data_IF_417965981592
#
_entry.id   IF_417965981592
#
_cell.length_a   1.000
_cell.length_b   1.000
_cell.length_c   1.000
_cell.angle_alpha   90.00
_cell.angle_beta   90.00
_cell.angle_gamma   90.00
#
_symmetry.space_group_name_H-M   'P 1'
#
loop_
_entity.id
_entity.type
_entity.pdbx_description
1 polymer ?
#
# COMPACT_ATOMS: atom_id res chain seq x y z
N UNK A 1 6.88 36.01 -18.06
CA UNK A 1 7.43 35.20 -17.29
C UNK A 1 8.92 34.95 -17.48
N UNK A 2 9.49 35.52 -16.79
CA UNK A 2 10.89 36.00 -16.20
C UNK A 2 11.26 34.26 -15.98
N UNK A 3 12.15 34.02 -16.76
CA UNK A 3 13.18 32.21 -16.13
C UNK A 3 14.49 32.94 -15.88
N UNK A 4 15.08 33.06 -14.96
CA UNK A 4 16.49 33.24 -14.72
C UNK A 4 17.18 32.30 -14.59
N UNK A 5 18.35 32.08 -15.29
CA UNK A 5 19.34 30.94 -15.67
C UNK A 5 20.06 30.71 -13.83
N UNK A 6 19.48 29.33 -13.90
CA UNK A 6 20.66 28.74 -12.78
C UNK A 6 21.58 27.99 -13.62
N UNK A 7 22.81 28.66 -12.97
CA UNK A 7 24.05 27.99 -13.71
C UNK A 7 24.40 27.02 -13.03
N UNK A 8 24.06 26.68 -11.71
CA UNK A 8 24.58 25.26 -11.12
C UNK A 8 23.14 25.29 -10.30
N UNK A 9 22.76 23.42 -9.93
CA UNK A 9 21.96 23.39 -8.86
C UNK A 9 22.06 23.59 -7.03
N UNK A 10 21.19 24.39 -7.62
CA UNK A 10 21.65 25.09 -5.52
C UNK A 10 21.20 23.52 -4.77
N UNK A 11 20.61 23.00 -4.83
CA UNK A 11 20.54 21.60 -3.93
C UNK A 11 22.01 20.93 -3.81
N UNK A 12 22.63 20.71 -4.98
CA UNK A 12 24.00 19.69 -5.25
C UNK A 12 24.74 19.27 -3.91
N UNK A 13 24.61 20.32 -2.91
CA UNK A 13 25.52 20.15 -1.68
C UNK A 13 24.69 19.56 -0.63
N UNK A 14 23.23 18.99 -1.06
CA UNK A 14 22.27 18.58 -0.04
C UNK A 14 22.28 17.13 -0.03
N UNK A 15 22.77 16.17 0.75
CA UNK A 15 22.47 14.67 0.65
C UNK A 15 21.38 14.16 0.65
N UNK A 16 20.54 13.33 0.01
CA UNK A 16 19.09 13.18 0.20
C UNK A 16 19.26 12.29 1.85
N UNK A 17 18.57 12.83 2.62
CA UNK A 17 17.98 12.35 3.86
C UNK A 17 17.51 10.37 3.53
N UNK A 18 16.98 10.38 1.94
CA UNK A 18 17.34 8.94 1.85
C UNK A 18 18.48 8.46 1.57
N UNK A 19 20.06 8.79 1.02
CA UNK A 19 20.45 8.45 0.61
C UNK A 19 21.97 8.41 2.28
N UNK A 20 20.94 9.33 3.04
CA UNK A 20 22.01 9.04 4.59
C UNK A 20 21.67 8.21 5.68
N UNK A 21 20.14 7.62 5.16
CA UNK A 21 19.98 6.77 5.46
C UNK A 21 20.22 5.16 4.19
N UNK A 22 21.23 4.58 4.78
CA UNK A 22 22.07 3.04 4.19
C UNK A 22 20.80 2.37 4.33
N UNK A 23 19.56 2.43 3.41
CA UNK A 23 18.59 1.29 3.36
C UNK A 23 19.58 -0.18 2.79
N UNK A 24 20.45 -0.46 2.87
CA UNK A 24 21.72 -1.14 2.47
C UNK A 24 21.43 -2.55 4.16
N UNK A 25 21.84 -1.85 5.19
CA UNK A 25 21.47 -2.62 6.75
C UNK A 25 20.66 -2.33 7.35
N UNK A 26 19.44 -1.57 7.82
CA UNK A 26 18.51 -1.68 8.46
C UNK A 26 17.57 -2.94 7.95
N UNK A 27 17.55 -4.16 8.37
CA UNK A 27 16.46 -5.10 8.53
C UNK A 27 16.25 -3.92 10.43
N UNK A 28 15.00 -3.24 9.80
CA UNK A 28 14.38 -2.55 10.89
C UNK A 28 13.92 -3.65 11.84
N UNK A 29 13.89 -3.78 12.97
CA UNK A 29 13.64 -4.99 13.42
C UNK A 29 11.77 -5.20 13.40
N UNK A 30 11.61 -6.00 12.11
CA UNK A 30 9.82 -6.03 12.03
C UNK A 30 9.38 -7.19 13.01
N UNK A 31 8.74 -6.33 14.07
CA UNK A 31 7.91 -7.34 14.78
C UNK A 31 6.50 -7.26 14.14
N UNK A 32 6.38 -8.66 13.68
CA UNK A 32 5.21 -8.59 13.09
C UNK A 32 4.20 -9.47 14.35
N UNK A 33 2.69 -9.28 13.79
CA UNK A 33 1.64 -9.41 14.95
C UNK A 33 1.95 -10.80 14.92
N UNK A 34 1.67 -11.68 15.97
CA UNK A 34 1.41 -12.86 16.18
C UNK A 34 0.23 -13.39 15.24
N UNK A 35 -0.34 -15.05 15.37
CA UNK A 35 -1.57 -15.20 15.26
C UNK A 35 -2.59 -14.81 16.59
N UNK A 36 -1.94 -15.13 17.61
CA UNK A 36 -3.11 -14.42 18.76
C UNK A 36 -3.26 -12.95 18.52
N UNK A 37 -2.26 -12.24 18.81
CA UNK A 37 -2.53 -11.06 19.08
C UNK A 37 -3.23 -10.41 17.74
N UNK A 38 -3.38 -11.14 15.87
CA UNK A 38 -4.43 -10.66 15.16
C UNK A 38 -5.37 -11.14 15.33
N UNK A 39 -5.68 -12.63 16.13
CA UNK A 39 -7.15 -12.72 16.40
C UNK A 39 -7.86 -12.38 17.26
N UNK A 40 -6.97 -11.32 18.42
CA UNK A 40 -7.59 -10.71 19.39
C UNK A 40 -7.59 -9.56 18.64
N UNK A 41 -6.81 -8.81 17.94
CA UNK A 41 -7.70 -7.62 17.24
C UNK A 41 -8.77 -7.58 16.18
N UNK A 42 -8.74 -8.49 15.56
CA UNK A 42 -9.93 -9.38 14.48
C UNK A 42 -11.08 -9.41 15.51
N UNK A 43 -11.27 -9.71 16.97
CA UNK A 43 -12.29 -10.30 17.79
C UNK A 43 -12.79 -9.22 18.29
N UNK A 44 -12.30 -7.91 18.29
CA UNK A 44 -11.94 -6.74 19.00
C UNK A 44 -12.62 -5.63 18.18
N UNK A 45 -12.37 -5.56 17.03
CA UNK A 45 -12.30 -4.75 15.97
C UNK A 45 -14.04 -5.18 15.77
N UNK A 46 -14.83 -3.83 15.05
CA UNK A 46 -16.53 -3.73 15.43
C UNK A 46 -16.76 -3.31 13.77
N UNK A 47 -18.01 -4.06 13.40
CA UNK A 47 -18.70 -3.15 11.96
C UNK A 47 -18.03 -3.60 11.04
N UNK A 48 -17.35 -2.88 9.61
CA UNK A 48 -16.65 -2.68 8.59
C UNK A 48 -15.07 -2.75 8.64
N UNK A 49 -14.28 -2.87 10.38
CA UNK A 49 -13.05 -2.75 10.17
C UNK A 49 -12.70 -4.32 10.41
N UNK A 50 -13.75 -4.69 11.44
CA UNK A 50 -13.62 -6.35 11.36
C UNK A 50 -13.52 -7.27 10.06
N UNK A 51 -13.85 -6.91 8.89
CA UNK A 51 -14.24 -7.64 7.79
C UNK A 51 -12.72 -6.64 7.14
N UNK A 52 -12.20 -5.88 7.35
CA UNK A 52 -11.58 -4.93 6.50
C UNK A 52 -9.75 -5.09 7.10
N UNK A 53 -10.04 -5.31 8.54
CA UNK A 53 -8.00 -5.87 8.64
C UNK A 53 -8.21 -7.55 8.41
N UNK A 54 -9.24 -8.20 8.27
CA UNK A 54 -9.63 -10.12 8.07
C UNK A 54 -9.20 -9.62 6.45
N UNK A 55 -9.79 -8.82 5.87
CA UNK A 55 -9.29 -9.33 4.42
C UNK A 55 -7.88 -8.56 3.97
N UNK A 56 -7.74 -7.41 4.76
CA UNK A 56 -5.85 -7.11 4.49
C UNK A 56 -4.87 -8.17 4.99
N UNK A 57 -5.59 -8.64 6.01
CA UNK A 57 -4.15 -9.93 6.35
C UNK A 57 -4.47 -11.09 5.67
N UNK A 58 -5.53 -11.49 4.71
CA UNK A 58 -5.75 -12.38 4.16
C UNK A 58 -4.90 -12.19 2.55
N UNK A 59 -5.23 -11.28 1.96
CA UNK A 59 -4.83 -10.78 0.83
C UNK A 59 -3.76 -9.99 0.80
N UNK A 60 -2.81 -9.19 1.62
CA UNK A 60 -1.58 -8.58 2.24
C UNK A 60 -1.90 -7.16 1.26
N UNK A 61 -3.62 -7.15 1.08
CA UNK A 61 -3.56 -5.52 0.33
C UNK A 61 -3.61 -4.60 1.00
N UNK A 62 -3.14 -3.56 0.16
CA UNK A 62 -2.71 -1.91 0.92
C UNK A 62 -4.22 -1.20 1.12
N UNK A 63 -4.56 -0.79 2.31
CA UNK A 63 -5.66 0.03 2.77
C UNK A 63 -6.77 0.67 1.24
N UNK A 64 -5.26 1.33 0.49
CA UNK A 64 -6.21 2.33 -0.44
C UNK A 64 -6.35 1.21 -1.60
N UNK A 65 -5.90 -0.03 -2.15
CA UNK A 65 -6.29 -1.21 -2.72
C UNK A 65 -7.59 -1.59 -2.04
N UNK A 66 -7.74 -2.24 -1.21
CA UNK A 66 -9.19 -2.86 -0.44
C UNK A 66 -9.89 -1.16 -0.66
N UNK A 67 -9.66 -0.34 -0.72
CA UNK A 67 -10.88 1.02 -0.49
C UNK A 67 -10.89 1.19 -2.39
N UNK A 68 -10.32 0.65 -3.35
CA UNK A 68 -10.69 0.89 -4.14
C UNK A 68 -11.49 -0.47 -5.07
N UNK A 69 -11.85 -1.25 -4.41
CA UNK A 69 -12.26 -2.83 -5.24
C UNK A 69 -13.62 -1.96 -5.29
N UNK A 70 -14.31 -2.81 -6.46
CA UNK A 70 -15.34 -2.77 -6.45
C UNK A 70 -16.13 -3.92 -7.05
N UNK A 71 -17.65 -4.19 -7.30
CA UNK A 71 -17.78 -5.94 -7.25
C UNK A 71 -17.17 -6.90 -8.64
N UNK A 72 -17.29 -5.83 -10.15
CA UNK A 72 -16.44 -6.34 -10.51
C UNK A 72 -14.96 -6.44 -11.03
N UNK A 73 -14.42 -6.46 -10.28
CA UNK A 73 -13.21 -6.79 -9.76
C UNK A 73 -13.20 -8.21 -9.08
N UNK A 74 -13.99 -8.84 -8.93
CA UNK A 74 -14.39 -10.24 -7.56
C UNK A 74 -14.72 -10.97 -9.08
N UNK A 75 -14.48 -12.58 -8.90
CA UNK A 75 -14.84 -13.40 -9.55
C UNK A 75 -14.89 -14.19 -8.50
N UNK A 76 -16.31 -14.84 -8.21
CA UNK A 76 -16.81 -15.48 -6.92
C UNK A 76 -16.41 -16.91 -7.70
N UNK A 77 -17.12 -17.51 -8.96
CA UNK A 77 -16.50 -18.73 -9.74
C UNK A 77 -14.97 -19.15 -9.32
N UNK A 78 -14.13 -18.16 -9.52
CA UNK A 78 -13.15 -18.67 -9.74
C UNK A 78 -12.15 -18.33 -8.42
N UNK A 79 -12.51 -17.84 -7.50
CA UNK A 79 -12.38 -16.98 -6.09
C UNK A 79 -11.13 -16.16 -6.22
N UNK A 80 -11.36 -15.04 -7.32
CA UNK A 80 -9.83 -14.41 -7.45
C UNK A 80 -10.27 -12.79 -7.23
N UNK A 81 -9.78 -12.26 -6.69
CA UNK A 81 -9.97 -10.69 -6.82
C UNK A 81 -8.55 -9.95 -7.52
N UNK A 82 -8.95 -9.32 -8.70
CA UNK A 82 -8.07 -8.17 -9.67
C UNK A 82 -7.91 -7.14 -8.58
N UNK A 83 -6.48 -6.89 -8.21
CA UNK A 83 -5.94 -5.46 -7.62
C UNK A 83 -5.60 -5.21 -8.76
N UNK A 84 -5.90 -3.96 -9.46
CA UNK A 84 -4.92 -2.85 -10.27
C UNK A 84 -5.46 -1.60 -9.90
N UNK A 85 -5.89 -0.95 -9.03
CA UNK A 85 -6.56 0.32 -8.45
C UNK A 85 -6.18 0.74 -7.17
N UNK A 86 -5.83 1.78 -6.95
CA UNK A 86 -5.68 2.02 -5.55
C UNK A 86 -6.74 3.78 -5.39
N UNK A 87 -7.68 3.92 -4.14
CA UNK A 87 -7.67 5.35 -3.68
C UNK A 87 -7.19 5.46 -3.06
N UNK A 88 -6.27 7.42 -2.91
CA UNK A 88 -6.45 7.97 -1.54
C UNK A 88 -6.69 8.79 -1.83
N UNK A 89 -8.02 9.43 -0.31
CA UNK A 89 -9.01 10.79 -0.48
C UNK A 89 -9.82 10.17 -1.48
N UNK A 90 -10.27 11.92 -2.42
CA UNK A 90 -10.99 11.69 -3.13
C UNK A 90 -10.65 11.61 -4.94
N UNK A 91 -9.15 11.46 -4.97
CA UNK A 91 -8.50 10.94 -6.43
C UNK A 91 -8.38 9.43 -6.32
N UNK A 92 -9.21 8.41 -7.39
CA UNK A 92 -9.04 7.51 -7.81
C UNK A 92 -7.93 7.34 -8.54
N UNK A 93 -6.75 6.83 -8.77
CA UNK A 93 -5.43 6.96 -9.43
C UNK A 93 -4.83 5.08 -9.94
N UNK A 94 -4.49 5.03 -11.24
CA UNK A 94 -3.93 4.17 -10.90
C UNK A 94 -2.72 3.60 -10.01
N UNK A 95 -2.29 2.00 -9.92
CA UNK A 95 -1.20 1.76 -9.13
C UNK A 95 0.09 2.03 -9.39
N UNK A 96 0.76 2.80 -8.47
CA UNK A 96 1.88 3.30 -9.17
C UNK A 96 2.82 2.75 -10.48
N UNK A 97 2.95 1.64 -10.62
CA UNK A 97 3.37 0.84 -11.44
C UNK A 97 2.41 0.06 -12.13
N UNK A 98 2.47 -0.30 -13.78
CA UNK A 98 1.56 -1.43 -14.31
C UNK A 98 2.00 -3.09 -13.29
N UNK A 99 3.66 -3.33 -12.70
CA UNK A 99 4.02 -4.13 -12.13
C UNK A 99 3.28 -4.69 -10.70
N UNK A 100 2.17 -3.78 -10.47
CA UNK A 100 1.22 -3.62 -9.20
C UNK A 100 0.02 -4.38 -9.06
N UNK A 101 -0.37 -4.24 -10.61
CA UNK A 101 -1.59 -5.11 -11.01
C UNK A 101 -1.07 -6.74 -10.41
N UNK A 102 -2.12 -7.54 -9.83
CA UNK A 102 -2.10 -8.72 -9.29
C UNK A 102 -3.57 -9.52 -9.14
N UNK A 103 -3.69 -10.55 -9.19
CA UNK A 103 -4.59 -11.26 -9.16
C UNK A 103 -4.36 -12.23 -7.57
N UNK A 104 -5.23 -12.13 -6.70
CA UNK A 104 -5.24 -12.49 -5.42
C UNK A 104 -6.24 -13.87 -5.49
N UNK A 105 -5.88 -14.91 -4.38
CA UNK A 105 -6.67 -15.82 -4.41
C UNK A 105 -7.61 -15.93 -3.04
N UNK A 106 -9.34 -16.21 -3.25
CA UNK A 106 -9.77 -15.81 -2.21
C UNK A 106 -10.30 -17.48 -1.12
#
# INVERSE_FOLDING_TARGET
MDNDIIMKNPLSKVTSPKLLKNFKNQEENVDPFTEDELSTLIKKASGYMKNFIRFMYATGARPGEIIALQWKDVDFERKIIKIYKTRMRDKEGDTKTLASTREVDL
#
